data_IF_370704983263
#
_entry.id   IF_370704983263
#
_cell.length_a   1.000
_cell.length_b   1.000
_cell.length_c   1.000
_cell.angle_alpha   90.00
_cell.angle_beta   90.00
_cell.angle_gamma   90.00
#
_symmetry.space_group_name_H-M   'P 1'
#
loop_
_entity.id
_entity.type
_entity.pdbx_description
1 polymer ?
#
# COMPACT_ATOMS: atom_id res chain seq x y z
N UNK A 1 -10.14 36.12 7.23
CA UNK A 1 -9.81 35.53 8.64
C UNK A 1 -11.03 35.97 9.44
N UNK A 2 -11.35 36.68 9.70
CA UNK A 2 -12.94 37.72 10.75
C UNK A 2 -13.95 36.87 10.72
N UNK A 3 -14.54 36.92 9.36
CA UNK A 3 -15.95 36.61 8.79
C UNK A 3 -15.97 34.75 8.60
N UNK A 4 -14.57 34.27 8.45
CA UNK A 4 -15.01 32.13 8.91
C UNK A 4 -15.20 32.31 10.07
N UNK A 5 -14.58 32.87 11.59
CA UNK A 5 -14.69 32.70 13.05
C UNK A 5 -16.24 33.14 13.52
N UNK A 6 -16.67 34.63 12.34
CA UNK A 6 -18.16 34.78 12.77
C UNK A 6 -19.32 33.50 12.23
N UNK A 7 -19.03 33.12 10.78
CA UNK A 7 -19.63 32.17 10.66
C UNK A 7 -19.50 30.87 10.89
N UNK A 8 -18.29 30.46 11.68
CA UNK A 8 -18.05 29.04 12.54
C UNK A 8 -18.68 29.32 14.08
N UNK A 9 -19.26 30.44 14.62
CA UNK A 9 -20.36 30.75 15.46
C UNK A 9 -21.56 31.07 15.20
N UNK A 10 -21.97 30.98 13.67
CA UNK A 10 -23.06 31.06 13.53
C UNK A 10 -24.02 30.33 13.54
N UNK A 11 -25.35 30.09 13.48
CA UNK A 11 -26.08 28.77 13.39
C UNK A 11 -25.98 27.92 12.05
N UNK A 12 -26.46 26.57 12.65
CA UNK A 12 -26.59 25.43 11.04
C UNK A 12 -27.27 26.28 10.02
N UNK A 13 -28.19 26.91 10.24
CA UNK A 13 -29.12 27.38 8.92
C UNK A 13 -28.24 28.42 8.58
N UNK A 14 -27.62 29.46 9.11
CA UNK A 14 -26.68 30.27 7.84
C UNK A 14 -25.79 29.60 7.70
N UNK A 15 -25.15 28.78 8.27
CA UNK A 15 -23.56 27.64 7.27
C UNK A 15 -23.99 27.14 6.20
N UNK A 16 -25.27 26.54 6.07
CA UNK A 16 -25.72 25.76 5.18
C UNK A 16 -26.53 26.99 4.04
N UNK A 17 -27.23 28.06 4.27
CA UNK A 17 -26.87 29.21 3.76
C UNK A 17 -25.72 29.30 2.85
N UNK A 18 -24.73 29.67 3.77
CA UNK A 18 -23.61 29.72 3.23
C UNK A 18 -22.02 28.45 2.85
N UNK A 19 -23.20 27.45 2.15
CA UNK A 19 -22.28 26.41 1.83
C UNK A 19 -21.39 26.56 0.74
N UNK A 20 -21.61 27.27 -0.06
CA UNK A 20 -21.16 27.80 -1.55
C UNK A 20 -19.82 28.56 -0.98
N UNK A 21 -19.82 29.77 -0.48
CA UNK A 21 -18.82 30.56 0.34
C UNK A 21 -17.83 29.25 1.30
N UNK A 22 -18.32 28.52 2.05
CA UNK A 22 -16.91 27.41 2.89
C UNK A 22 -16.48 26.43 1.64
N UNK A 23 -17.43 26.40 0.63
CA UNK A 23 -16.66 25.18 -0.40
C UNK A 23 -15.40 26.13 -0.64
N UNK A 24 -15.61 27.58 -1.53
CA UNK A 24 -14.61 28.49 -1.65
C UNK A 24 -13.66 28.32 -0.86
N UNK A 25 -14.23 28.88 0.30
CA UNK A 25 -12.73 28.49 1.61
C UNK A 25 -11.94 27.58 1.10
N UNK A 26 -12.46 26.46 1.63
CA UNK A 26 -11.48 25.47 0.62
C UNK A 26 -10.76 25.29 0.04
N UNK A 27 -11.33 25.59 -1.35
CA UNK A 27 -10.37 25.89 -2.81
C UNK A 27 -9.21 27.11 -2.18
N UNK A 28 -9.40 28.44 -1.43
CA UNK A 28 -8.40 28.99 -1.17
C UNK A 28 -7.34 28.28 -0.19
N UNK A 29 -7.91 27.02 0.91
CA UNK A 29 -6.99 26.70 1.78
C UNK A 29 -5.97 25.84 1.35
N UNK A 30 -6.29 25.40 -0.36
CA UNK A 30 -5.55 24.13 -0.68
C UNK A 30 -4.12 24.98 -1.17
N UNK A 31 -3.82 26.24 -1.02
CA UNK A 31 -2.42 27.19 -1.13
C UNK A 31 -2.02 27.13 0.16
N UNK A 32 -1.00 26.86 0.04
CA UNK A 32 0.23 26.37 1.32
C UNK A 32 0.51 27.51 2.17
N UNK A 33 0.12 29.09 1.62
CA UNK A 33 0.21 30.02 1.92
C UNK A 33 -0.76 30.93 2.77
N UNK A 34 -1.84 29.96 3.17
CA UNK A 34 -3.40 30.39 3.78
C UNK A 34 -3.50 29.86 5.16
N UNK A 35 -3.52 30.86 6.23
CA UNK A 35 -3.31 30.92 7.57
C UNK A 35 -4.18 29.59 8.09
N UNK A 36 -3.39 28.86 9.39
CA UNK A 36 -3.85 27.35 9.51
C UNK A 36 -5.08 27.60 9.89
N UNK A 37 -5.45 28.55 11.02
CA UNK A 37 -7.04 28.87 11.48
C UNK A 37 -8.35 29.37 10.67
N UNK A 38 -7.64 29.77 9.29
CA UNK A 38 -8.63 29.76 8.12
C UNK A 38 -9.25 28.63 7.83
N UNK A 39 -7.92 27.68 7.25
CA UNK A 39 -8.20 26.21 6.83
C UNK A 39 -9.33 25.49 7.78
N UNK A 40 -8.38 25.34 8.89
CA UNK A 40 -9.33 24.88 10.41
C UNK A 40 -10.80 25.37 10.47
N UNK A 41 -11.15 26.56 10.12
CA UNK A 41 -12.47 27.24 10.62
C UNK A 41 -13.12 26.32 9.13
N UNK A 42 -12.74 26.70 8.14
CA UNK A 42 -13.72 26.15 6.81
C UNK A 42 -13.91 24.65 7.06
N UNK A 43 -13.07 23.76 7.62
CA UNK A 43 -12.86 22.87 7.72
C UNK A 43 -13.54 22.08 8.97
N UNK A 44 -13.81 22.78 9.99
CA UNK A 44 -14.97 22.48 10.89
C UNK A 44 -16.48 22.91 10.59
N UNK A 45 -16.55 24.17 10.00
CA UNK A 45 -17.89 24.28 9.29
C UNK A 45 -18.35 23.45 8.76
N UNK A 46 -17.49 23.00 7.90
CA UNK A 46 -17.41 21.92 6.68
C UNK A 46 -18.40 20.32 7.12
N UNK A 47 -17.32 19.96 8.03
CA UNK A 47 -17.48 18.77 9.32
C UNK A 47 -18.94 18.71 9.62
N UNK A 48 -19.37 20.13 9.90
CA UNK A 48 -21.00 20.17 10.69
C UNK A 48 -21.83 20.09 9.50
N UNK A 49 -21.79 20.56 8.25
CA UNK A 49 -22.22 20.64 7.30
C UNK A 49 -22.59 18.80 6.93
N UNK A 50 -21.71 18.30 6.18
CA UNK A 50 -21.66 17.39 6.32
C UNK A 50 -22.82 16.44 6.63
N UNK A 51 -22.90 16.55 8.14
CA UNK A 51 -24.23 15.42 8.57
C UNK A 51 -25.46 16.56 8.63
N UNK A 52 -25.50 17.30 7.87
CA UNK A 52 -26.95 18.05 7.65
C UNK A 52 -27.32 18.03 5.89
N UNK A 53 -26.48 18.49 4.82
CA UNK A 53 -26.38 17.97 3.66
C UNK A 53 -25.41 17.40 3.00
N UNK A 54 -24.84 15.98 3.18
CA UNK A 54 -23.69 15.60 2.92
C UNK A 54 -23.93 15.11 1.02
N UNK A 55 -24.79 15.15 0.83
CA UNK A 55 -24.95 15.14 -0.76
C UNK A 55 -24.45 16.46 -1.49
N UNK A 56 -25.03 17.52 -1.45
CA UNK A 56 -24.68 18.87 -1.77
C UNK A 56 -23.20 19.34 -1.20
N UNK A 57 -22.84 19.01 -0.11
CA UNK A 57 -22.05 19.44 0.48
C UNK A 57 -20.67 18.88 -0.54
N UNK A 58 -21.33 17.59 -0.78
CA UNK A 58 -19.76 16.45 -1.49
C UNK A 58 -19.50 17.04 -2.72
N UNK A 59 -20.93 16.87 -3.33
CA UNK A 59 -20.57 17.31 -4.75
C UNK A 59 -20.35 18.97 -5.02
N UNK A 60 -20.37 19.97 -4.50
CA UNK A 60 -20.18 21.17 -4.38
C UNK A 60 -18.71 21.57 -4.18
N UNK A 61 -18.08 20.11 -3.13
CA UNK A 61 -16.86 20.25 -2.68
C UNK A 61 -15.69 19.68 -3.93
N UNK A 62 -16.42 18.59 -4.66
CA UNK A 62 -15.80 17.88 -5.76
C UNK A 62 -15.57 18.87 -6.72
N UNK A 63 -17.05 19.38 -7.19
CA UNK A 63 -16.70 20.61 -8.40
C UNK A 63 -15.84 21.21 -8.21
N UNK A 64 -15.28 21.47 -7.44
CA UNK A 64 -14.46 22.70 -6.53
C UNK A 64 -13.18 22.35 -6.64
N UNK A 65 -13.05 20.78 -6.05
CA UNK A 65 -11.56 20.74 -6.08
C UNK A 65 -11.15 19.82 -7.67
N UNK A 66 -11.83 19.88 -8.51
CA UNK A 66 -11.82 18.98 -9.64
C UNK A 66 -11.75 19.87 -10.90
N UNK A 67 -10.52 20.07 -11.68
CA UNK A 67 -10.73 20.75 -13.14
C UNK A 67 -12.31 19.69 -13.65
N UNK A 68 -12.23 18.89 -13.78
CA UNK A 68 -13.57 18.05 -14.73
C UNK A 68 -14.54 17.89 -13.73
N UNK A 69 -15.85 18.68 -14.81
CA UNK A 69 -17.53 18.42 -14.19
C UNK A 69 -17.59 17.10 -14.05
N UNK A 70 -17.32 16.69 -13.19
CA UNK A 70 -17.63 15.34 -11.81
C UNK A 70 -18.91 15.74 -11.06
N UNK A 71 -20.50 14.83 -11.77
CA UNK A 71 -21.51 14.72 -11.11
C UNK A 71 -21.39 13.83 -10.55
N UNK A 72 -22.58 14.06 -9.81
CA UNK A 72 -22.59 12.66 -8.71
C UNK A 72 -23.21 11.42 -9.29
N UNK A 73 -23.74 11.37 -10.50
CA UNK A 73 -24.37 9.82 -10.88
C UNK A 73 -23.16 9.41 -11.76
N UNK A 74 -22.43 10.02 -12.36
CA UNK A 74 -21.12 9.69 -12.79
C UNK A 74 -19.63 9.19 -11.39
N UNK A 75 -19.79 9.83 -10.35
CA UNK A 75 -19.19 9.41 -8.96
C UNK A 75 -19.39 7.91 -8.33
N UNK A 76 -20.59 8.21 -8.30
CA UNK A 76 -21.14 6.91 -8.14
C UNK A 76 -20.97 5.85 -8.63
N UNK A 77 -21.11 5.73 -9.98
CA UNK A 77 -20.79 4.67 -11.14
C UNK A 77 -19.38 4.14 -11.18
N UNK A 78 -18.33 5.90 -10.89
CA UNK A 78 -17.10 5.43 -11.44
C UNK A 78 -16.17 6.52 -9.68
N UNK A 79 -16.37 6.08 -9.07
CA UNK A 79 -15.91 6.90 -7.89
C UNK A 79 -14.09 6.88 -7.88
N UNK A 80 -13.34 6.51 -8.42
CA UNK A 80 -12.30 6.36 -8.94
C UNK A 80 -11.51 7.54 -10.03
N UNK A 81 -12.56 8.51 -10.45
CA UNK A 81 -12.52 9.48 -10.78
C UNK A 81 -12.53 10.67 -9.89
N UNK A 82 -12.51 10.34 -8.51
CA UNK A 82 -12.31 11.35 -7.22
C UNK A 82 -10.26 11.74 -6.92
N UNK A 83 -9.51 10.70 -7.81
CA UNK A 83 -8.59 11.01 -7.66
C UNK A 83 -7.87 12.13 -8.75
N UNK A 84 -8.56 12.42 -10.06
CA UNK A 84 -8.29 13.95 -10.54
C UNK A 84 -8.95 15.05 -9.81
N UNK A 85 -8.44 14.86 -8.57
CA UNK A 85 -8.77 16.26 -8.12
C UNK A 85 -7.38 17.22 -8.22
N UNK A 86 -7.34 18.29 -7.55
CA UNK A 86 -6.38 18.82 -7.53
C UNK A 86 -4.90 18.58 -6.53
N UNK A 87 -3.40 18.23 -7.23
CA UNK A 87 -3.08 17.73 -6.63
C UNK A 87 -2.44 18.50 -5.21
N UNK A 88 -2.70 19.44 -5.12
CA UNK A 88 -1.93 20.10 -3.80
C UNK A 88 -2.90 19.58 -2.53
N UNK A 89 -3.67 18.88 -2.98
CA UNK A 89 -4.92 18.04 -1.73
C UNK A 89 -4.03 16.98 -1.16
N UNK A 90 -3.10 16.26 -1.56
CA UNK A 90 -2.38 15.21 -1.62
C UNK A 90 -0.65 15.61 -0.96
N UNK A 91 -0.91 17.19 -0.96
CA UNK A 91 0.03 18.02 0.49
C UNK A 91 -0.71 18.45 1.52
N UNK A 92 -2.12 18.37 1.67
CA UNK A 92 -2.72 19.22 2.53
C UNK A 92 -3.23 18.12 3.60
N UNK A 93 -2.42 18.07 4.81
CA UNK A 93 -3.11 17.41 5.69
C UNK A 93 -4.31 17.79 6.35
N UNK A 94 -4.63 19.24 6.43
CA UNK A 94 -5.82 19.95 6.66
C UNK A 94 -7.06 19.71 6.35
N UNK A 95 -6.71 19.50 4.73
CA UNK A 95 -8.17 19.06 3.68
C UNK A 95 -7.81 17.94 3.31
N UNK A 96 -7.13 17.48 3.55
CA UNK A 96 -7.10 15.67 3.31
C UNK A 96 -8.10 14.89 3.94
N UNK A 97 -8.34 15.00 4.68
CA UNK A 97 -9.58 13.98 5.87
C UNK A 97 -10.69 14.51 4.95
N UNK A 98 -11.45 15.28 4.81
CA UNK A 98 -12.36 15.90 4.55
C UNK A 98 -12.39 15.09 2.76
N UNK A 99 -11.34 15.09 2.10
CA UNK A 99 -11.40 14.41 1.13
C UNK A 99 -11.44 12.65 1.11
N UNK A 100 -10.88 12.37 1.87
CA UNK A 100 -10.98 10.65 2.75
C UNK A 100 -12.36 10.18 2.77
N UNK A 101 -12.86 11.53 3.58
CA UNK A 101 -14.72 11.59 3.84
C UNK A 101 -15.64 11.76 2.49
N UNK A 102 -15.12 12.37 1.79
CA UNK A 102 -16.02 12.36 0.30
C UNK A 102 -15.28 11.09 -0.56
N UNK A 103 -14.69 10.44 -0.54
CA UNK A 103 -13.88 9.26 -1.30
C UNK A 103 -14.77 8.24 -0.07
N UNK A 104 -14.79 7.85 0.29
CA UNK A 104 -15.75 7.21 1.31
C UNK A 104 -17.04 7.14 0.89
N UNK A 105 -17.92 8.16 1.27
CA UNK A 105 -19.40 8.94 0.93
C UNK A 105 -19.85 7.74 -0.35
N UNK A 106 -18.67 8.31 -1.61
CA UNK A 106 -18.88 7.55 -3.09
C UNK A 106 -18.15 5.94 -3.06
N UNK A 107 -17.33 5.75 -2.46
CA UNK A 107 -17.37 4.31 -2.29
C UNK A 107 -18.45 3.54 -1.71
N UNK A 108 -19.63 4.18 -0.42
CA UNK A 108 -20.42 3.47 -0.42
C UNK A 108 -21.58 3.69 -0.94
N UNK A 109 -21.48 4.74 -1.65
CA UNK A 109 -22.68 4.99 -2.56
C UNK A 109 -23.02 4.31 -3.86
N UNK A 110 -21.51 4.12 -4.64
CA UNK A 110 -21.12 3.36 -5.65
C UNK A 110 -21.44 1.77 -5.26
N UNK A 111 -21.02 1.12 -4.18
CA UNK A 111 -21.71 -0.27 -3.66
C UNK A 111 -22.48 -0.30 -3.44
N UNK A 112 -23.76 0.33 -2.95
CA UNK A 112 -25.62 0.64 -2.97
C UNK A 112 -25.83 0.62 -3.90
N UNK A 113 -25.25 1.16 -5.33
CA UNK A 113 -25.78 1.09 -6.36
C UNK A 113 -25.05 0.20 -7.02
N UNK A 114 -24.56 -0.72 -6.77
CA UNK A 114 -23.78 -1.44 -7.71
C UNK A 114 -24.79 -3.02 -6.99
N UNK A 115 -25.27 -2.84 -5.53
CA UNK A 115 -26.25 -3.88 -5.57
C UNK A 115 -27.74 -3.75 -5.46
N UNK A 116 -27.82 -2.69 -5.68
CA UNK A 116 -29.13 -2.29 -6.35
C UNK A 116 -29.62 -2.91 -7.53
N UNK A 117 -28.81 -2.51 -8.14
CA UNK A 117 -28.96 -3.05 -10.25
C UNK A 117 -28.62 -4.50 -10.25
N UNK A 118 -27.92 -5.02 -9.15
CA UNK A 118 -28.14 -6.63 -9.06
C UNK A 118 -29.78 -7.16 -8.25
N UNK A 119 -30.74 -6.22 -7.77
CA UNK A 119 -31.36 -6.77 -6.72
C UNK A 119 -32.63 -6.26 -8.48
N UNK A 120 -32.60 -5.53 -9.21
CA UNK A 120 -33.73 -4.71 -10.09
C UNK A 120 -33.85 -5.73 -11.01
N UNK A 121 -32.72 -6.49 -11.53
CA UNK A 121 -32.18 -7.47 -12.93
C UNK A 121 -32.63 -8.87 -12.72
N UNK A 122 -33.38 -9.14 -11.65
CA UNK A 122 -33.59 -10.66 -10.74
C UNK A 122 -34.62 -10.86 -11.70
N UNK A 123 -34.92 -11.01 -13.38
CA UNK A 123 -35.30 -11.81 -14.01
C UNK A 123 -34.79 -12.98 -15.10
N UNK A 124 -33.47 -13.45 -14.41
CA UNK A 124 -32.49 -14.22 -14.87
C UNK A 124 -33.01 -15.51 -13.99
N UNK A 125 -32.40 -17.02 -14.97
CA UNK A 125 -32.05 -18.13 -14.40
C UNK A 125 -31.49 -18.15 -13.57
N UNK A 126 -31.50 -19.50 -12.50
CA UNK A 126 -30.60 -19.28 -11.19
C UNK A 126 -29.38 -19.26 -11.30
N UNK A 127 -28.61 -19.72 -12.46
CA UNK A 127 -27.37 -19.58 -12.71
C UNK A 127 -26.90 -18.47 -12.85
N UNK A 128 -27.54 -17.70 -13.95
CA UNK A 128 -27.43 -16.17 -14.50
C UNK A 128 -27.04 -15.41 -13.01
N UNK A 129 -27.89 -15.29 -12.16
CA UNK A 129 -28.04 -14.90 -10.60
C UNK A 129 -26.71 -14.64 -10.03
N UNK A 130 -26.21 -15.91 -9.93
CA UNK A 130 -24.90 -16.45 -8.87
C UNK A 130 -24.12 -15.29 -10.11
N UNK A 131 -23.98 -16.01 -10.78
CA UNK A 131 -22.60 -14.97 -11.56
C UNK A 131 -22.56 -13.75 -11.88
N UNK A 132 -23.85 -12.78 -11.81
CA UNK A 132 -23.92 -11.49 -11.36
C UNK A 132 -23.48 -11.26 -10.21
N UNK A 133 -23.73 -11.94 -9.59
CA UNK A 133 -23.38 -11.53 -7.85
C UNK A 133 -21.86 -11.55 -7.84
N UNK A 134 -21.20 -12.89 -8.11
CA UNK A 134 -20.13 -13.03 -8.26
C UNK A 134 -19.26 -12.13 -8.99
N UNK A 135 -19.72 -11.54 -10.32
CA UNK A 135 -19.44 -10.36 -11.09
C UNK A 135 -19.26 -8.91 -10.22
N UNK A 136 -20.16 -8.83 -9.41
CA UNK A 136 -20.58 -7.32 -8.87
C UNK A 136 -19.73 -7.68 -7.49
N UNK A 137 -19.58 -8.53 -6.84
CA UNK A 137 -18.34 -8.72 -5.78
C UNK A 137 -16.91 -8.35 -5.78
N UNK A 138 -16.68 -9.09 -6.89
CA UNK A 138 -15.53 -8.92 -7.63
C UNK A 138 -15.28 -7.51 -8.09
N UNK A 139 -16.35 -7.01 -8.90
CA UNK A 139 -15.87 -5.61 -9.29
C UNK A 139 -15.52 -4.60 -7.99
N UNK A 140 -16.42 -4.48 -6.92
CA UNK A 140 -16.32 -4.31 -5.99
C UNK A 140 -15.09 -4.35 -5.32
N UNK A 141 -14.65 -5.42 -5.55
CA UNK A 141 -12.79 -5.75 -4.54
C UNK A 141 -11.91 -5.41 -5.35
N UNK A 142 -12.56 -5.09 -6.91
CA UNK A 142 -11.25 -4.69 -8.01
C UNK A 142 -11.30 -3.22 -7.50
N UNK A 143 -12.37 -2.54 -7.33
CA UNK A 143 -12.50 -1.17 -6.94
C UNK A 143 -11.76 -0.75 -5.93
N UNK A 144 -11.98 -1.08 -4.64
CA UNK A 144 -11.59 -1.12 -3.50
C UNK A 144 -9.90 -1.09 -3.49
N UNK A 145 -9.82 -2.34 -4.10
CA UNK A 145 -8.54 -2.60 -4.52
C UNK A 145 -7.68 -1.64 -5.03
N UNK A 146 -8.11 -0.75 -6.25
CA UNK A 146 -7.16 0.14 -6.81
C UNK A 146 -7.42 1.26 -5.90
N UNK A 147 -8.28 1.79 -5.13
CA UNK A 147 -8.16 2.62 -4.05
C UNK A 147 -7.17 2.42 -2.90
N UNK A 148 -6.78 1.74 -2.44
CA UNK A 148 -5.98 1.06 -1.59
C UNK A 148 -4.26 1.37 -2.44
N UNK A 149 -4.70 0.72 -3.80
CA UNK A 149 -2.84 1.17 -4.61
C UNK A 149 -2.49 2.44 -5.16
N UNK A 150 -4.39 3.44 -5.11
CA UNK A 150 -3.90 5.22 -5.56
C UNK A 150 -3.57 5.66 -4.01
N UNK A 151 -4.18 4.98 -2.98
CA UNK A 151 -3.66 5.83 -1.72
C UNK A 151 -1.80 5.42 -1.34
N UNK A 152 -1.48 4.16 -1.34
CA UNK A 152 -0.05 3.74 -1.31
C UNK A 152 0.67 4.17 -2.45
N UNK A 153 0.16 4.98 -3.93
CA UNK A 153 1.19 5.65 -4.89
C UNK A 153 1.46 7.04 -4.21
N UNK A 154 0.11 7.69 -3.35
CA UNK A 154 0.23 9.06 -2.87
C UNK A 154 1.09 8.92 -1.75
N UNK A 155 1.55 8.33 -0.99
CA UNK A 155 2.28 8.23 -0.12
C UNK A 155 3.84 7.93 -1.07
N UNK A 156 4.12 6.69 -1.75
CA UNK A 156 5.16 7.05 -2.89
C UNK A 156 5.32 8.31 -3.41
N UNK A 157 4.67 9.53 -3.80
CA UNK A 157 4.88 10.21 -5.05
C UNK A 157 4.76 11.37 -4.14
N UNK A 158 4.61 12.06 -3.09
CA UNK A 158 3.83 12.84 -2.17
C UNK A 158 4.76 12.82 -0.99
N UNK A 159 5.39 14.16 0.02
CA UNK A 159 6.45 14.34 0.95
C UNK A 159 5.18 14.34 2.11
N UNK A 160 4.12 14.85 2.41
CA UNK A 160 3.98 15.09 3.28
C UNK A 160 3.36 13.77 4.15
N UNK A 161 4.07 13.56 5.60
CA UNK A 161 3.91 12.31 5.93
C UNK A 161 2.69 12.24 7.26
N UNK A 162 1.93 13.16 7.33
CA UNK A 162 0.62 13.28 8.10
C UNK A 162 -0.55 12.75 6.94
N UNK A 163 -0.20 13.03 5.42
CA UNK A 163 -1.27 12.53 4.34
C UNK A 163 -1.05 11.18 4.67
N UNK A 164 0.56 10.47 4.34
CA UNK A 164 0.86 9.20 4.32
C UNK A 164 0.31 8.66 5.51
N UNK A 165 0.22 8.97 6.87
CA UNK A 165 -0.42 8.51 7.83
C UNK A 165 -2.30 8.66 8.22
N UNK A 166 -2.58 9.29 7.04
CA UNK A 166 -4.02 9.85 6.95
C UNK A 166 -4.51 8.22 5.94
N UNK A 167 -3.63 8.61 4.76
CA UNK A 167 -3.95 7.21 3.49
C UNK A 167 -3.41 5.55 4.41
N UNK A 168 -2.56 5.24 4.96
CA UNK A 168 -2.55 4.52 5.86
C UNK A 168 -3.39 4.03 7.05
N UNK A 169 -3.97 4.48 7.36
CA UNK A 169 -5.09 5.02 8.67
C UNK A 169 -6.35 4.47 7.87
N UNK A 170 -6.93 4.95 6.57
CA UNK A 170 -7.92 4.35 6.09
C UNK A 170 -7.79 3.57 5.39
N UNK A 171 -6.80 2.72 4.61
CA UNK A 171 -6.28 1.72 4.14
C UNK A 171 -6.32 0.31 5.22
N UNK A 172 -5.89 1.19 6.47
CA UNK A 172 -6.06 -0.01 7.64
C UNK A 172 -7.93 -0.24 8.21
N UNK A 173 -8.75 0.40 8.08
CA UNK A 173 -9.99 0.45 8.22
C UNK A 173 -10.48 -0.02 6.93
N UNK A 174 -9.99 0.00 5.91
CA UNK A 174 -10.42 -0.59 4.69
C UNK A 174 -10.22 -2.26 5.08
N UNK A 175 -8.92 -2.81 5.09
CA UNK A 175 -8.43 -4.08 5.35
C UNK A 175 -9.50 -4.31 7.09
N UNK A 176 -9.68 -4.06 7.54
CA UNK A 176 -10.68 -4.32 8.66
C UNK A 176 -12.01 -4.44 8.44
N UNK A 177 -12.46 -3.88 7.73
CA UNK A 177 -13.67 -3.62 6.81
C UNK A 177 -13.77 -5.21 5.72
N UNK A 178 -12.77 -5.53 5.32
CA UNK A 178 -12.84 -6.53 4.67
C UNK A 178 -11.48 -7.33 4.45
N UNK A 179 -11.17 -8.18 5.22
CA UNK A 179 -9.78 -8.82 5.19
C UNK A 179 -9.16 -9.38 4.29
N UNK A 180 -10.32 -9.68 3.16
CA UNK A 180 -9.71 -10.74 1.84
C UNK A 180 -9.25 -9.56 0.86
N UNK A 181 -9.75 -7.89 1.25
CA UNK A 181 -9.20 -7.16 0.43
C UNK A 181 -7.46 -7.20 0.58
N UNK A 182 -7.07 -7.13 1.85
CA UNK A 182 -5.74 -7.03 2.04
C UNK A 182 -4.82 -7.98 1.56
N UNK A 183 -5.30 -9.23 1.44
CA UNK A 183 -4.78 -9.90 0.43
C UNK A 183 -4.88 -10.25 -1.28
N UNK A 184 -6.28 -9.93 -1.60
CA UNK A 184 -5.80 -9.49 -3.18
C UNK A 184 -5.07 -8.10 -3.18
N UNK A 185 -4.66 -6.99 -2.61
CA UNK A 185 -3.99 -5.82 -2.65
C UNK A 185 -2.28 -6.56 -2.26
N UNK A 186 -1.94 -7.56 -1.80
CA UNK A 186 -0.63 -8.05 -1.27
C UNK A 186 -0.36 -8.98 -3.06
N UNK A 187 -1.20 -10.00 -3.49
CA UNK A 187 -1.58 -10.65 -4.53
C UNK A 187 -1.18 -9.68 -5.78
N UNK A 188 -1.68 -8.55 -5.30
CA UNK A 188 -1.55 -7.21 -6.94
C UNK A 188 -0.34 -6.94 -6.92
N UNK A 189 0.32 -6.76 -5.63
CA UNK A 189 1.56 -6.24 -4.98
C UNK A 189 1.70 -4.52 -5.50
N UNK A 190 3.14 -3.70 -5.16
CA UNK A 190 3.06 -2.90 -5.39
C UNK A 190 4.51 -2.56 -4.93
N UNK A 191 5.35 -1.84 -4.98
CA UNK A 191 6.58 -0.90 -5.74
C UNK A 191 6.78 -1.38 -4.19
N UNK A 192 8.50 -2.14 -4.04
CA UNK A 192 8.58 -2.71 -3.11
C UNK A 192 9.06 -1.73 -1.86
N UNK A 193 9.35 -0.50 -2.59
CA UNK A 193 10.06 1.09 -1.97
C UNK A 193 8.91 1.22 -0.34
N UNK A 194 7.54 0.97 -1.10
CA UNK A 194 6.47 0.99 0.01
C UNK A 194 6.26 0.10 1.01
N UNK A 195 6.67 -1.01 0.93
CA UNK A 195 6.44 -2.40 2.22
C UNK A 195 6.73 -2.03 3.45
N UNK A 196 7.90 -1.16 3.69
CA UNK A 196 8.12 -0.71 5.11
C UNK A 196 7.80 0.12 5.60
N UNK A 197 6.67 0.90 4.56
CA UNK A 197 5.99 1.65 4.99
C UNK A 197 4.41 1.25 5.44
N UNK A 198 3.99 0.73 4.38
CA UNK A 198 2.65 0.23 4.65
C UNK A 198 2.96 -0.78 5.82
N UNK A 199 3.74 -2.11 5.83
CA UNK A 199 3.95 -2.83 7.25
C UNK A 199 4.12 -1.85 8.50
N UNK A 200 4.87 -1.00 8.89
CA UNK A 200 4.59 0.16 10.04
C UNK A 200 3.66 0.75 10.05
N UNK A 201 2.82 1.57 8.90
CA UNK A 201 2.34 2.44 9.76
C UNK A 201 0.57 2.09 9.26
N UNK A 202 0.50 0.86 8.83
CA UNK A 202 -0.75 0.61 8.90
C UNK A 202 -0.96 -1.04 9.57
N UNK A 203 -1.47 -0.59 10.95
CA UNK A 203 -1.53 -1.61 11.77
C UNK A 203 -2.12 -3.51 11.69
N UNK A 204 -3.20 -3.43 10.76
CA UNK A 204 -3.57 -4.40 10.51
C UNK A 204 -2.61 -5.87 9.60
N UNK A 205 -1.66 -4.96 9.17
CA UNK A 205 -0.20 -5.75 8.43
C UNK A 205 -0.08 -7.50 8.68
N UNK A 206 -0.13 -7.52 10.32
CA UNK A 206 0.01 -8.64 10.60
C UNK A 206 -0.58 -9.90 10.07
N UNK A 207 -2.11 -9.59 9.71
CA UNK A 207 -2.66 -10.31 8.76
C UNK A 207 -2.13 -11.20 7.81
N UNK A 208 -1.35 -10.18 6.92
CA UNK A 208 -0.72 -11.10 5.66
C UNK A 208 0.13 -12.36 6.38
N UNK A 209 0.65 -12.54 7.62
CA UNK A 209 1.65 -13.85 7.83
C UNK A 209 0.61 -15.23 7.63
N UNK A 210 -0.76 -14.58 7.61
CA UNK A 210 -2.12 -15.54 7.02
C UNK A 210 -1.61 -16.38 6.34
N UNK A 211 -1.52 -15.57 4.79
CA UNK A 211 -1.60 -15.98 3.52
C UNK A 211 -0.02 -15.36 2.65
N UNK A 212 0.88 -14.94 3.16
CA UNK A 212 2.39 -14.52 2.06
C UNK A 212 2.96 -15.49 1.42
N UNK A 213 2.48 -16.93 2.61
CA UNK A 213 3.36 -17.98 2.06
C UNK A 213 2.51 -18.52 0.64
N UNK A 214 1.17 -18.25 -0.06
CA UNK A 214 0.64 -18.24 -0.99
C UNK A 214 1.01 -17.62 -1.70
N UNK A 215 1.30 -16.37 -1.86
CA UNK A 215 2.12 -15.23 -2.75
C UNK A 215 3.54 -16.11 -3.04
N UNK A 216 4.29 -16.73 -2.29
CA UNK A 216 5.88 -17.19 -2.01
C UNK A 216 5.70 -18.13 -2.96
N UNK A 217 4.50 -18.96 -3.03
CA UNK A 217 4.19 -20.21 -3.71
C UNK A 217 4.00 -20.25 -4.92
N UNK A 218 3.62 -18.82 -5.87
CA UNK A 218 3.36 -18.38 -6.95
C UNK A 218 4.77 -18.43 -7.78
N UNK A 219 5.01 -19.05 -8.98
CA UNK A 219 5.71 -19.33 -10.44
C UNK A 219 6.50 -18.24 -10.67
N UNK A 220 5.98 -16.72 -10.12
CA UNK A 220 6.05 -15.68 -11.07
C UNK A 220 6.96 -14.99 -10.08
N UNK A 221 8.28 -15.04 -10.24
CA UNK A 221 10.04 -14.44 -9.38
C UNK A 221 9.19 -12.55 -8.77
N UNK A 222 8.83 -12.22 -9.33
CA UNK A 222 8.58 -10.85 -8.98
C UNK A 222 7.86 -10.77 -7.84
N UNK A 223 6.35 -11.87 -8.27
CA UNK A 223 5.44 -11.89 -7.17
C UNK A 223 6.77 -12.63 -5.29
N UNK A 224 7.47 -13.35 -5.98
CA UNK A 224 8.14 -14.33 -5.21
C UNK A 224 9.21 -13.35 -4.65
N UNK A 225 9.48 -12.30 -5.00
CA UNK A 225 10.66 -11.33 -4.63
C UNK A 225 10.15 -10.41 -3.38
N UNK A 226 8.62 -10.10 -4.20
CA UNK A 226 7.74 -8.91 -3.11
C UNK A 226 7.22 -9.71 -2.01
N UNK A 227 7.23 -11.22 -1.81
CA UNK A 227 6.43 -12.05 -0.85
C UNK A 227 8.40 -12.19 0.29
N UNK A 228 8.85 -12.29 0.31
CA UNK A 228 10.44 -12.47 0.42
C UNK A 228 10.67 -11.05 0.95
N UNK A 229 10.34 -9.66 0.50
CA UNK A 229 10.67 -8.49 1.38
C UNK A 229 9.57 -8.39 2.07
N UNK A 230 8.46 -8.47 1.58
CA UNK A 230 7.09 -8.84 3.20
C UNK A 230 7.47 -9.87 4.12
N UNK A 231 7.90 -10.69 4.09
CA UNK A 231 8.04 -11.44 5.23
C UNK A 231 9.37 -10.93 5.70
N UNK A 232 10.50 -10.15 5.44
CA UNK A 232 11.40 -9.76 6.21
C UNK A 232 10.70 -8.98 6.88
N UNK A 233 10.15 -7.87 6.19
CA UNK A 233 9.74 -6.19 6.90
C UNK A 233 8.34 -6.89 8.12
N UNK A 234 7.67 -7.62 7.83
CA UNK A 234 6.72 -8.32 8.63
C UNK A 234 7.57 -8.48 10.42
N UNK A 235 8.43 -9.59 10.04
CA UNK A 235 9.48 -10.46 10.57
C UNK A 235 10.05 -9.48 11.62
N UNK A 236 10.23 -8.27 10.97
CA UNK A 236 11.10 -6.92 11.79
C UNK A 236 9.97 -6.13 12.51
N UNK A 237 8.75 -6.34 12.10
CA UNK A 237 7.79 -5.13 12.78
C UNK A 237 7.14 -6.17 14.01
N UNK A 238 6.70 -7.23 13.75
CA UNK A 238 5.77 -8.22 14.37
C UNK A 238 6.71 -9.20 15.00
N UNK A 239 7.91 -8.96 16.24
CA UNK A 239 8.13 -10.42 16.41
C UNK A 239 7.55 -11.40 17.88
N UNK A 240 6.96 -12.19 16.82
CA UNK A 240 5.97 -13.22 17.45
C UNK A 240 6.42 -14.55 16.72
N UNK A 241 6.38 -15.25 17.31
CA UNK A 241 6.30 -17.03 16.57
C UNK A 241 5.69 -17.27 15.21
N UNK A 242 4.35 -16.96 15.03
CA UNK A 242 4.21 -16.79 13.47
C UNK A 242 5.23 -15.90 12.78
N UNK A 243 5.64 -15.08 12.87
CA UNK A 243 6.38 -13.93 11.54
C UNK A 243 7.88 -15.17 11.46
N UNK A 244 8.51 -15.79 12.88
CA UNK A 244 9.37 -16.69 12.66
C UNK A 244 9.20 -18.10 11.90
N UNK A 245 8.48 -18.71 12.22
CA UNK A 245 7.52 -19.97 11.10
C UNK A 245 7.49 -19.41 9.52
N UNK A 246 7.13 -18.38 9.59
CA UNK A 246 6.85 -17.65 8.30
C UNK A 246 8.17 -17.36 7.64
N UNK A 247 9.27 -17.42 8.44
CA UNK A 247 10.99 -16.95 8.03
C UNK A 247 11.57 -18.63 7.43
N UNK A 248 11.14 -19.51 9.00
CA UNK A 248 12.03 -20.92 8.55
C UNK A 248 11.14 -21.58 6.86
N UNK A 249 10.13 -21.19 6.58
CA UNK A 249 9.37 -22.13 5.65
C UNK A 249 9.93 -21.04 4.06
N UNK A 250 10.03 -19.91 4.74
CA UNK A 250 11.25 -19.11 3.50
C UNK A 250 12.24 -19.35 2.87
N UNK A 251 13.02 -20.23 3.84
CA UNK A 251 14.47 -20.57 3.84
C UNK A 251 14.27 -21.78 3.28
N UNK A 252 13.65 -23.11 3.62
CA UNK A 252 12.90 -24.00 2.95
C UNK A 252 12.92 -24.25 1.38
N UNK A 253 11.72 -23.21 0.98
CA UNK A 253 11.40 -22.77 -0.06
C UNK A 253 12.79 -22.06 -0.98
N UNK A 254 13.43 -21.53 -0.56
CA UNK A 254 14.52 -20.60 -1.09
C UNK A 254 15.62 -21.99 -1.27
N UNK A 255 15.96 -22.56 -0.54
CA UNK A 255 16.36 -24.08 -0.42
C UNK A 255 16.06 -24.90 -1.75
N UNK A 256 15.03 -25.33 -1.80
CA UNK A 256 13.86 -26.17 -2.94
C UNK A 256 14.61 -25.41 -3.87
N UNK A 257 13.99 -24.26 -4.30
CA UNK A 257 14.22 -23.16 -5.39
C UNK A 257 15.23 -23.37 -6.17
N UNK A 258 16.29 -23.26 -4.95
CA UNK A 258 17.93 -23.12 -5.56
C UNK A 258 18.31 -24.59 -6.40
N UNK A 259 17.73 -25.27 -6.07
CA UNK A 259 17.85 -27.33 -7.01
C UNK A 259 16.88 -26.63 -8.28
N UNK A 260 15.70 -26.29 -8.13
CA UNK A 260 14.90 -26.84 -9.10
C UNK A 260 14.51 -25.65 -10.21
N UNK A 261 15.02 -24.48 -9.72
CA UNK A 261 15.22 -23.41 -10.93
C UNK A 261 16.33 -23.42 -12.18
N UNK A 262 16.33 -23.25 -12.78
CA UNK A 262 17.37 -22.74 -14.02
C UNK A 262 18.33 -21.43 -12.69
N UNK A 263 19.99 -21.96 -13.39
CA UNK A 263 21.06 -21.43 -12.86
C UNK A 263 20.33 -19.17 -13.20
N UNK A 264 19.80 -19.28 -14.30
CA UNK A 264 19.22 -17.48 -14.20
C UNK A 264 18.74 -16.90 -13.68
N UNK A 265 17.27 -17.57 -13.22
CA UNK A 265 16.21 -17.48 -12.81
C UNK A 265 16.79 -17.62 -11.16
N UNK A 266 17.41 -18.35 -10.40
CA UNK A 266 18.20 -17.91 -9.42
C UNK A 266 18.99 -16.91 -8.78
N UNK A 267 20.07 -16.55 -10.13
CA UNK A 267 20.18 -15.20 -9.39
C UNK A 267 19.75 -14.08 -9.79
N UNK A 268 18.33 -14.03 -10.85
CA UNK A 268 17.63 -12.88 -10.67
C UNK A 268 17.08 -12.83 -9.51
N UNK A 269 16.23 -13.98 -8.93
CA UNK A 269 15.49 -14.01 -7.56
C UNK A 269 16.59 -13.56 -6.39
N UNK A 270 18.22 -13.86 -6.70
CA UNK A 270 18.56 -13.74 -5.31
C UNK A 270 19.19 -12.76 -5.54
N UNK A 271 19.64 -11.63 -6.08
CA UNK A 271 20.01 -10.29 -6.42
C UNK A 271 19.51 -9.53 -5.63
N UNK A 272 17.45 -10.00 -5.97
CA UNK A 272 16.77 -8.92 -5.61
C UNK A 272 16.77 -8.99 -3.70
N UNK A 273 16.84 -10.65 -3.12
CA UNK A 273 16.55 -11.11 -2.16
C UNK A 273 17.49 -10.80 -0.97
N UNK A 274 18.85 -11.12 -1.50
CA UNK A 274 19.88 -10.81 -0.51
C UNK A 274 19.95 -9.63 0.09
N UNK A 275 19.31 -8.39 0.11
CA UNK A 275 19.49 -7.40 1.54
C UNK A 275 18.60 -7.88 2.71
N UNK A 276 17.49 -8.34 1.86
CA UNK A 276 15.83 -9.09 3.05
C UNK A 276 16.88 -10.42 3.90
N UNK A 277 17.01 -11.42 3.21
CA UNK A 277 18.12 -12.29 3.92
C UNK A 277 18.80 -11.97 4.95
N UNK A 278 20.23 -10.85 4.62
CA UNK A 278 21.09 -10.56 5.33
C UNK A 278 20.33 -9.65 6.71
N UNK A 279 18.46 -9.04 6.35
CA UNK A 279 18.25 -8.63 7.80
C UNK A 279 17.42 -9.45 8.42
N UNK A 280 17.08 -10.76 7.76
CA UNK A 280 16.68 -11.65 8.35
C UNK A 280 17.85 -12.40 9.24
N UNK A 281 19.26 -12.59 9.59
CA UNK A 281 20.20 -13.28 9.86
C UNK A 281 20.13 -12.26 11.35
N UNK A 282 20.07 -10.70 10.89
CA UNK A 282 20.47 -9.86 12.08
C UNK A 282 19.23 -10.40 13.25
N UNK A 283 18.04 -10.12 12.21
CA UNK A 283 16.63 -10.50 13.19
C UNK A 283 16.80 -11.61 14.13
N UNK A 284 17.13 -12.58 13.45
CA UNK A 284 16.91 -14.21 13.72
C UNK A 284 18.53 -14.85 14.12
N UNK A 285 19.23 -14.95 14.54
CA UNK A 285 20.64 -15.33 15.30
C UNK A 285 20.71 -17.02 15.16
N UNK A 286 19.41 -17.58 15.03
CA UNK A 286 19.79 -18.64 15.28
C UNK A 286 19.51 -19.57 14.09
N UNK A 287 19.30 -18.86 12.93
CA UNK A 287 19.17 -19.59 11.77
C UNK A 287 20.15 -18.43 10.94
N UNK A 288 20.93 -17.40 11.31
CA UNK A 288 21.73 -16.90 10.49
C UNK A 288 22.74 -17.65 9.93
N UNK A 289 23.11 -19.11 10.44
CA UNK A 289 24.05 -20.09 9.23
C UNK A 289 23.44 -20.91 8.60
N UNK A 290 22.09 -20.83 8.39
CA UNK A 290 21.47 -21.51 7.80
C UNK A 290 21.46 -20.61 6.50
N UNK A 291 21.30 -19.35 6.75
CA UNK A 291 20.86 -18.17 5.56
C UNK A 291 22.25 -17.88 4.96
N UNK A 292 23.73 -18.55 5.78
CA UNK A 292 25.13 -17.94 5.44
C UNK A 292 25.34 -18.99 4.11
N UNK A 293 24.87 -20.16 4.70
CA UNK A 293 25.25 -21.89 4.05
C UNK A 293 24.17 -20.99 2.74
N UNK A 294 22.82 -20.77 2.58
CA UNK A 294 22.42 -20.53 1.17
C UNK A 294 22.88 -19.82 0.53
N UNK A 295 24.02 -18.79 1.05
CA UNK A 295 24.59 -17.37 0.21
C UNK A 295 25.01 -18.11 0.01
N UNK A 296 26.45 -18.80 0.38
CA UNK A 296 27.41 -18.92 0.00
C UNK A 296 27.47 -20.06 -1.00
N UNK A 297 26.75 -20.72 -0.89
CA UNK A 297 26.31 -21.85 -2.25
C UNK A 297 26.13 -21.40 -3.70
N UNK A 298 25.17 -20.10 -3.07
CA UNK A 298 24.77 -19.17 -4.71
C UNK A 298 25.87 -18.40 -5.18
N UNK A 299 26.57 -18.02 -4.01
CA UNK A 299 28.03 -16.96 -4.31
C UNK A 299 28.72 -18.58 -5.02
N UNK A 300 29.19 -19.61 -4.68
CA UNK A 300 30.02 -20.59 -5.33
C UNK A 300 29.48 -20.82 -7.08
N UNK A 301 27.98 -21.02 -6.88
CA UNK A 301 27.41 -21.15 -8.24
C UNK A 301 27.19 -20.17 -9.30
N UNK A 302 27.28 -18.68 -8.56
CA UNK A 302 27.57 -17.63 -9.43
C UNK A 302 29.14 -17.24 -9.98
N UNK A 303 30.32 -17.60 -9.10
CA UNK A 303 31.60 -17.81 -9.38
C UNK A 303 31.87 -19.01 -10.36
N UNK A 304 31.27 -20.14 -10.45
CA UNK A 304 31.34 -21.25 -11.47
C UNK A 304 30.79 -20.60 -12.70
N UNK A 305 29.72 -19.77 -13.05
CA UNK A 305 29.01 -19.38 -13.80
C UNK A 305 30.17 -18.25 -15.01
N UNK A 306 30.53 -17.31 -13.61
CA UNK A 306 31.85 -16.88 -14.35
C UNK A 306 32.91 -17.09 -15.11
N UNK A 307 33.21 -18.43 -14.18
CA UNK A 307 34.68 -19.49 -14.89
C UNK A 307 34.28 -19.97 -16.29
N UNK A 308 33.25 -20.62 -16.19
CA UNK A 308 32.88 -20.92 -17.82
C UNK A 308 32.50 -20.06 -18.76
N UNK A 309 31.65 -18.78 -18.47
CA UNK A 309 31.97 -17.38 -19.42
C UNK A 309 33.15 -16.47 -19.84
N UNK A 310 33.91 -17.28 -18.66
CA UNK A 310 35.38 -16.46 -18.65
C UNK A 310 35.69 -16.64 -20.71
N UNK A 311 35.56 -17.35 -21.45
CA UNK A 311 35.56 -18.05 -22.43
C UNK A 311 35.32 -16.70 -23.67
N UNK A 312 33.68 -16.68 -23.59
CA UNK A 312 33.19 -15.00 -24.14
C UNK A 312 33.37 -13.76 -23.17
N UNK A 313 33.60 -13.09 -24.39
CA UNK A 313 33.86 -11.24 -23.66
C UNK A 313 32.98 -11.16 -22.10
N UNK A 314 33.15 -11.38 -21.25
CA UNK A 314 31.96 -10.47 -20.12
C UNK A 314 32.41 -9.25 -19.59
N UNK A 315 31.63 -7.78 -19.71
CA UNK A 315 32.05 -7.08 -19.60
C UNK A 315 32.18 -6.69 -17.59
N UNK A 316 33.04 -5.90 -17.73
CA UNK A 316 33.31 -5.96 -16.35
C UNK A 316 32.40 -6.04 -14.69
N UNK A 317 31.22 -5.33 -15.32
CA UNK A 317 29.80 -5.58 -14.42
C UNK A 317 28.31 -6.53 -14.84
N UNK A 318 29.09 -7.66 -15.15
CA UNK A 318 28.34 -8.83 -15.07
C UNK A 318 27.41 -8.97 -13.32
N UNK A 319 26.41 -9.49 -13.58
CA UNK A 319 24.86 -9.91 -12.85
C UNK A 319 25.54 -11.07 -11.57
N UNK A 320 26.74 -11.57 -12.27
CA UNK A 320 27.12 -12.95 -11.36
C UNK A 320 28.31 -12.14 -10.09
N UNK A 321 28.90 -11.23 -10.87
CA UNK A 321 29.67 -10.51 -9.93
C UNK A 321 29.20 -9.84 -8.64
N UNK A 322 28.16 -8.73 -9.18
CA UNK A 322 27.19 -8.10 -8.53
C UNK A 322 27.10 -8.55 -7.26
N UNK A 323 26.07 -9.66 -7.45
CA UNK A 323 25.89 -10.94 -6.41
C UNK A 323 27.02 -11.68 -5.56
N UNK A 324 28.17 -11.75 -5.67
CA UNK A 324 28.73 -11.97 -5.19
C UNK A 324 29.65 -11.34 -4.39
N UNK A 325 29.62 -9.82 -4.55
CA UNK A 325 30.01 -8.70 -4.13
C UNK A 325 28.64 -8.30 -2.84
N UNK A 326 27.27 -8.34 -3.41
CA UNK A 326 26.08 -8.12 -2.60
C UNK A 326 26.37 -9.35 -1.10
N UNK A 327 26.68 -10.81 -1.61
CA UNK A 327 26.19 -11.24 -0.60
C UNK A 327 27.54 -11.24 0.29
N UNK A 328 29.07 -10.66 -0.06
CA UNK A 328 29.84 -10.91 0.83
C UNK A 328 29.80 -9.38 1.49
N UNK A 329 29.24 -8.32 1.10
CA UNK A 329 29.13 -7.34 1.80
C UNK A 329 27.69 -7.43 3.04
N UNK A 330 26.74 -8.13 2.69
CA UNK A 330 26.13 -8.82 3.61
C UNK A 330 26.62 -10.14 5.04
N UNK A 331 27.28 -10.59 4.47
CA UNK A 331 27.70 -11.95 5.16
C UNK A 331 28.79 -10.77 6.55
N UNK A 332 29.30 -10.06 5.85
CA UNK A 332 30.50 -8.87 6.62
C UNK A 332 29.61 -8.01 7.48
N UNK A 333 28.65 -7.88 7.04
CA UNK A 333 28.01 -6.73 8.26
C UNK A 333 27.34 -7.54 8.95
N UNK A 334 26.58 -8.65 9.33
CA UNK A 334 25.79 -9.52 9.75
C UNK A 334 27.02 -10.25 10.84
N UNK A 335 27.92 -10.36 10.42
CA UNK A 335 29.37 -10.85 11.43
C UNK A 335 29.77 -9.70 12.58
N UNK A 336 30.02 -8.22 11.69
CA UNK A 336 30.04 -7.17 12.51
C UNK A 336 29.18 -7.13 13.68
N UNK A 337 27.85 -6.99 13.35
CA UNK A 337 26.66 -7.38 14.47
C UNK A 337 26.75 -8.69 15.93
N UNK A 338 27.08 -9.20 15.14
CA UNK A 338 26.76 -10.87 15.70
C UNK A 338 28.18 -10.63 16.94
N UNK A 339 29.42 -10.04 16.32
CA UNK A 339 30.53 -9.26 17.37
C UNK A 339 30.00 -8.35 18.25
N UNK A 340 29.87 -7.00 17.53
CA UNK A 340 28.98 -6.63 18.68
C UNK A 340 28.29 -6.47 19.86
N UNK A 341 27.16 -7.60 19.60
CA UNK A 341 26.21 -8.46 20.37
C UNK A 341 26.76 -9.16 21.24
N UNK A 342 28.61 -9.91 21.21
CA UNK A 342 28.66 -10.43 22.25
C UNK A 342 29.79 -9.49 23.06
N UNK A 343 30.31 -8.44 22.67
CA UNK A 343 30.87 -7.29 23.80
C UNK A 343 29.72 -7.03 24.70
N UNK A 344 28.61 -7.33 24.79
CA UNK A 344 27.35 -6.13 25.37
C UNK A 344 26.95 -6.94 26.45
N UNK A 345 26.95 -8.44 26.20
CA UNK A 345 26.10 -9.21 27.10
C UNK A 345 27.55 -9.45 28.36
#
# INVERSE_FOLDING_TARGET
>A
MRFIRLLQRSTLREQVKAMDAVVHAMVIALNPSTPMPFASGAVAIWKRLENIVPRSLCEATVCAWSADELKHDLLVEQPLFLFRCDERLFENDVLFPCYLRILSFYLSASRTFLLQKLQMNQNGRDEQRVEREELTRSLIGAQDSAVVQILLEICGRFKNITVHRLCCAHIHQMFIADPVLSKLVHFQGYPLRLIPLAVREIPSMHICLEFVHEILALADISKRVFAIVLIAELAQQYKIESSFTRVELLLDVLTTLSRALTTDENLRLLSKVVPSLGRIMSLFPQISDDVAHLLLRISSIAASRIAVSATVLKTESCMERHLITLINNVLCEAASEMAGLSMKS
#
